data_IF_331141482594
#
_entry.id   IF_331141482594
#
_cell.length_a   1.000
_cell.length_b   1.000
_cell.length_c   1.000
_cell.angle_alpha   90.00
_cell.angle_beta   90.00
_cell.angle_gamma   90.00
#
_symmetry.space_group_name_H-M   'P 1'
#
loop_
_entity.id
_entity.type
_entity.pdbx_description
1 polymer ?
#
# COMPACT_ATOMS: atom_id res chain seq x y z
N UNK A 1 -34.13 -22.51 -59.65
CA UNK A 1 -34.52 -22.54 -58.56
C UNK A 1 -34.53 -22.09 -57.70
N UNK A 2 -36.15 -21.38 -57.51
CA UNK A 2 -36.15 -20.42 -56.33
C UNK A 2 -36.49 -20.83 -55.10
N UNK A 3 -35.74 -20.14 -54.06
CA UNK A 3 -35.47 -20.18 -52.90
C UNK A 3 -37.20 -19.52 -52.09
N UNK A 4 -37.82 -20.02 -51.38
CA UNK A 4 -39.18 -19.45 -50.90
C UNK A 4 -38.46 -18.29 -49.38
N UNK A 5 -38.71 -17.00 -50.06
CA UNK A 5 -38.86 -16.36 -48.71
C UNK A 5 -39.71 -16.70 -47.41
N UNK A 6 -39.27 -17.24 -46.64
CA UNK A 6 -39.95 -17.85 -45.38
C UNK A 6 -40.45 -16.16 -44.95
N UNK A 7 -41.43 -16.32 -44.30
CA UNK A 7 -42.10 -15.55 -43.44
C UNK A 7 -41.55 -15.22 -41.91
N UNK A 8 -41.28 -14.12 -41.23
CA UNK A 8 -40.80 -14.20 -39.76
C UNK A 8 -42.32 -14.97 -39.03
N UNK A 9 -43.02 -14.78 -39.23
CA UNK A 9 -44.17 -15.32 -38.68
C UNK A 9 -44.47 -17.17 -38.77
N UNK A 10 -43.68 -17.59 -39.55
CA UNK A 10 -43.34 -19.24 -39.42
C UNK A 10 -42.32 -19.80 -38.45
N UNK A 11 -41.68 -18.81 -37.68
CA UNK A 11 -40.66 -19.37 -36.72
C UNK A 11 -41.05 -19.41 -35.13
N UNK A 12 -41.96 -20.71 -34.32
CA UNK A 12 -42.57 -20.36 -33.39
C UNK A 12 -41.68 -20.15 -32.00
N UNK A 13 -40.63 -19.44 -32.64
CA UNK A 13 -39.12 -19.41 -31.46
C UNK A 13 -38.47 -17.49 -31.27
N UNK A 14 -39.24 -17.30 -32.08
CA UNK A 14 -38.45 -15.40 -32.06
C UNK A 14 -40.07 -14.89 -31.92
N UNK A 15 -39.41 -13.68 -30.75
CA UNK A 15 -40.44 -12.88 -30.07
C UNK A 15 -40.87 -11.70 -31.24
N UNK A 16 -42.14 -11.31 -31.37
CA UNK A 16 -42.65 -10.43 -32.08
C UNK A 16 -41.81 -8.88 -31.81
N UNK A 17 -41.62 -7.98 -32.73
CA UNK A 17 -40.78 -6.85 -32.83
C UNK A 17 -41.11 -5.85 -31.69
N UNK A 18 -42.89 -6.06 -31.47
CA UNK A 18 -43.17 -4.88 -29.72
C UNK A 18 -42.94 -5.82 -28.51
N UNK A 19 -42.72 -7.45 -28.68
CA UNK A 19 -41.99 -8.39 -27.07
C UNK A 19 -40.94 -8.13 -26.96
N UNK A 20 -40.11 -8.19 -28.25
CA UNK A 20 -38.65 -7.69 -27.89
C UNK A 20 -38.34 -6.51 -27.81
N UNK A 21 -39.67 -5.25 -27.84
CA UNK A 21 -39.09 -4.47 -27.25
C UNK A 21 -39.36 -3.87 -25.70
N UNK A 22 -40.64 -4.78 -25.02
CA UNK A 22 -40.67 -5.19 -23.71
C UNK A 22 -39.74 -5.53 -23.16
N UNK A 23 -39.32 -6.88 -23.56
CA UNK A 23 -38.40 -7.37 -23.06
C UNK A 23 -36.87 -6.47 -23.26
N UNK A 24 -36.55 -5.72 -23.96
CA UNK A 24 -35.15 -5.04 -23.49
C UNK A 24 -35.77 -3.78 -22.67
N UNK A 25 -36.91 -2.73 -22.66
CA UNK A 25 -37.02 -2.31 -21.74
C UNK A 25 -37.02 -2.68 -20.07
N UNK A 26 -37.56 -4.07 -19.61
CA UNK A 26 -37.64 -4.56 -19.04
C UNK A 26 -35.93 -5.40 -18.43
N UNK A 27 -35.53 -5.30 -19.15
CA UNK A 27 -33.92 -5.86 -19.02
C UNK A 27 -32.97 -4.75 -18.81
N UNK A 28 -32.88 -4.03 -19.60
CA UNK A 28 -32.54 -2.19 -19.09
C UNK A 28 -33.26 -1.57 -17.89
N UNK A 29 -34.37 -2.14 -16.92
CA UNK A 29 -34.84 -1.55 -16.03
C UNK A 29 -34.38 -2.30 -14.90
N UNK A 30 -33.24 -3.26 -14.72
CA UNK A 30 -32.94 -4.12 -13.80
C UNK A 30 -31.62 -3.58 -13.39
N UNK A 31 -32.22 -3.41 -11.74
CA UNK A 31 -31.17 -2.53 -10.51
C UNK A 31 -29.82 -3.39 -10.56
N UNK A 32 -29.53 -4.47 -11.11
CA UNK A 32 -28.48 -5.24 -10.92
C UNK A 32 -27.30 -4.61 -11.42
N UNK A 33 -27.19 -3.04 -12.27
CA UNK A 33 -25.69 -2.47 -12.48
C UNK A 33 -26.15 -1.19 -12.08
N UNK A 34 -27.33 -1.08 -10.98
CA UNK A 34 -27.21 0.34 -10.26
C UNK A 34 -26.64 0.34 -9.41
N UNK A 35 -25.33 -0.27 -8.90
CA UNK A 35 -24.71 -0.70 -7.54
C UNK A 35 -23.28 -0.98 -7.32
N UNK A 36 -22.32 0.10 -8.37
CA UNK A 36 -20.79 0.51 -8.51
C UNK A 36 -21.57 1.89 -7.42
N UNK A 37 -21.35 1.73 -5.85
CA UNK A 37 -21.39 2.88 -5.51
C UNK A 37 -19.64 3.58 -5.76
N UNK A 38 -19.23 4.71 -6.40
CA UNK A 38 -17.74 5.27 -6.74
C UNK A 38 -16.87 5.30 -5.47
N UNK A 39 -16.16 4.38 -5.80
CA UNK A 39 -14.99 4.17 -4.92
C UNK A 39 -14.58 6.10 -4.25
N UNK A 40 -13.33 6.08 -3.24
CA UNK A 40 -12.84 7.62 -2.72
C UNK A 40 -12.06 7.29 -3.87
N UNK A 41 -11.78 6.35 -4.49
CA UNK A 41 -10.53 6.90 -5.81
C UNK A 41 -11.54 7.86 -6.91
N UNK A 42 -12.65 7.02 -7.80
CA UNK A 42 -13.72 7.30 -8.39
C UNK A 42 -14.31 8.70 -8.26
N UNK A 43 -14.30 9.01 -6.96
CA UNK A 43 -14.95 10.56 -6.24
C UNK A 43 -13.94 11.45 -6.34
N UNK A 44 -12.50 11.38 -6.30
CA UNK A 44 -11.56 12.20 -6.33
C UNK A 44 -11.29 12.54 -7.89
N UNK A 45 -11.52 11.14 -8.84
CA UNK A 45 -11.21 11.36 -10.27
C UNK A 45 -11.80 12.01 -10.72
N UNK A 46 -13.19 12.08 -10.74
CA UNK A 46 -14.02 12.64 -11.23
C UNK A 46 -14.24 14.16 -10.62
N UNK A 47 -14.11 14.59 -9.32
CA UNK A 47 -13.52 16.20 -8.89
C UNK A 47 -12.49 16.61 -9.64
N UNK A 48 -11.36 15.59 -9.98
CA UNK A 48 -10.22 16.41 -10.77
C UNK A 48 -10.65 16.64 -12.24
N UNK A 49 -11.51 15.41 -12.87
CA UNK A 49 -11.75 15.52 -14.40
C UNK A 49 -12.99 16.49 -14.59
N UNK A 50 -13.62 16.98 -13.50
CA UNK A 50 -14.38 17.84 -13.73
C UNK A 50 -13.54 19.82 -13.28
N UNK A 51 -13.01 19.54 -12.52
CA UNK A 51 -12.06 21.22 -12.72
C UNK A 51 -11.03 21.20 -13.73
N UNK A 52 -10.91 20.34 -14.05
CA UNK A 52 -9.88 20.12 -15.67
C UNK A 52 -10.44 20.99 -16.60
N UNK A 53 -12.11 20.59 -16.73
CA UNK A 53 -12.97 20.68 -17.88
C UNK A 53 -13.34 22.42 -17.46
N UNK A 54 -13.55 22.67 -16.19
CA UNK A 54 -14.64 23.54 -16.11
C UNK A 54 -12.88 24.87 -16.16
N UNK A 55 -11.74 24.38 -16.35
CA UNK A 55 -10.87 25.00 -16.32
C UNK A 55 -10.39 25.22 -17.56
N UNK A 56 -10.70 24.50 -18.87
CA UNK A 56 -10.63 24.32 -20.56
C UNK A 56 -11.68 25.18 -20.88
N UNK A 57 -13.23 25.66 -20.14
CA UNK A 57 -14.22 25.95 -20.30
C UNK A 57 -13.79 27.77 -20.11
N UNK A 58 -13.38 28.30 -21.31
CA UNK A 58 -12.94 29.63 -21.42
C UNK A 58 -14.04 30.18 -21.51
N UNK A 59 -14.70 31.31 -20.70
CA UNK A 59 -15.48 31.89 -21.02
C UNK A 59 -15.26 33.00 -22.17
N UNK A 60 -16.38 33.23 -23.17
CA UNK A 60 -16.13 33.91 -24.27
C UNK A 60 -16.10 35.85 -24.25
N UNK A 61 -15.25 36.48 -23.31
CA UNK A 61 -14.86 37.19 -23.10
C UNK A 61 -13.14 37.76 -23.35
N UNK A 62 -12.98 38.89 -24.13
CA UNK A 62 -11.34 39.32 -24.90
C UNK A 62 -10.76 40.04 -22.97
N UNK A 63 -11.27 39.50 -22.52
CA UNK A 63 -10.64 40.58 -21.24
C UNK A 63 -9.93 40.28 -20.45
N UNK A 64 -9.26 39.05 -20.28
CA UNK A 64 -8.41 38.17 -19.49
C UNK A 64 -6.75 38.85 -19.50
N UNK A 65 -7.05 40.02 -18.84
CA UNK A 65 -5.74 40.66 -18.53
C UNK A 65 -4.69 39.91 -17.28
N UNK A 66 -4.68 40.68 -15.99
CA UNK A 66 -3.68 40.14 -14.89
C UNK A 66 -4.18 39.17 -14.20
N UNK A 67 -5.46 38.71 -14.28
CA UNK A 67 -6.01 37.75 -13.88
C UNK A 67 -5.75 36.28 -14.44
N UNK A 68 -5.03 36.44 -15.58
CA UNK A 68 -4.57 34.77 -15.85
C UNK A 68 -3.51 34.72 -15.44
N UNK A 69 -2.43 35.40 -14.57
CA UNK A 69 -1.50 34.96 -14.21
C UNK A 69 -1.88 34.48 -12.46
N UNK A 70 -3.01 35.00 -12.19
CA UNK A 70 -4.02 34.50 -11.04
C UNK A 70 -4.30 33.38 -10.92
N UNK A 71 -5.01 33.11 -11.81
CA UNK A 71 -5.48 31.91 -12.02
C UNK A 71 -4.51 30.83 -12.61
N UNK A 72 -3.08 30.92 -13.34
CA UNK A 72 -1.92 30.39 -13.30
C UNK A 72 -1.18 30.07 -12.46
N UNK A 73 -0.82 30.82 -11.12
CA UNK A 73 -0.80 30.81 -9.86
C UNK A 73 -1.26 29.94 -8.74
N UNK A 74 -2.68 30.05 -9.13
CA UNK A 74 -3.37 28.88 -8.22
C UNK A 74 -3.16 27.85 -8.66
N UNK A 75 -3.45 27.71 -10.13
CA UNK A 75 -3.25 26.30 -10.48
C UNK A 75 -1.94 25.55 -9.93
N UNK A 76 -0.80 26.14 -10.38
CA UNK A 76 0.54 26.02 -9.78
C UNK A 76 0.46 25.40 -8.58
N UNK A 77 0.09 26.79 -7.41
CA UNK A 77 -0.06 26.27 -6.12
C UNK A 77 -0.61 25.17 -5.44
N UNK A 78 -1.88 24.22 -6.25
CA UNK A 78 -2.72 23.72 -6.33
C UNK A 78 -1.98 22.33 -6.96
N UNK A 79 -1.01 22.21 -7.70
CA UNK A 79 -0.47 21.51 -8.16
C UNK A 79 0.85 21.06 -7.07
N UNK A 80 1.39 21.79 -6.67
CA UNK A 80 2.33 21.98 -5.65
C UNK A 80 1.73 21.20 -4.47
N UNK A 81 0.41 21.75 -3.94
CA UNK A 81 -0.27 20.91 -2.96
C UNK A 81 -0.98 19.52 -3.25
N UNK A 82 -1.37 19.38 -4.48
CA UNK A 82 -1.52 17.91 -4.92
C UNK A 82 -0.25 16.75 -5.00
N UNK A 83 0.93 17.48 -5.19
CA UNK A 83 2.10 16.79 -5.59
C UNK A 83 2.70 16.79 -4.48
N UNK A 84 2.26 17.46 -2.93
CA UNK A 84 3.02 17.24 -1.58
C UNK A 84 1.83 16.43 -0.99
N UNK A 85 0.89 16.16 -1.33
CA UNK A 85 -0.10 15.17 -0.86
C UNK A 85 0.32 13.89 -0.93
N UNK A 86 0.51 13.94 -2.01
CA UNK A 86 0.96 12.12 -3.00
C UNK A 86 2.27 12.00 -2.58
N UNK A 87 3.06 13.00 -2.32
CA UNK A 87 4.74 12.58 -2.09
C UNK A 87 5.22 12.98 -0.84
N UNK A 88 4.46 13.91 -0.15
CA UNK A 88 4.98 14.71 1.35
C UNK A 88 4.30 13.92 1.92
N UNK A 89 3.60 12.95 1.90
CA UNK A 89 3.63 11.83 3.27
C UNK A 89 5.17 10.88 3.25
N UNK A 90 5.99 10.77 3.90
CA UNK A 90 6.99 10.25 3.92
C UNK A 90 6.66 8.64 3.25
N UNK A 91 6.98 8.69 1.60
CA UNK A 91 7.21 7.09 1.23
C UNK A 91 8.43 7.02 1.23
N UNK A 92 9.20 6.43 2.73
CA UNK A 92 10.21 5.74 2.68
C UNK A 92 10.06 4.66 1.36
N UNK A 93 10.34 4.64 0.66
CA UNK A 93 10.56 3.67 0.06
C UNK A 93 12.17 4.08 -0.46
N UNK A 94 12.65 3.41 -0.15
CA UNK A 94 14.59 3.44 -0.09
C UNK A 94 15.08 3.27 -2.07
N UNK A 95 15.32 4.00 -2.75
CA UNK A 95 15.83 4.35 -3.88
C UNK A 95 16.53 3.05 -4.10
N UNK A 96 16.72 2.42 -4.55
CA UNK A 96 17.59 1.05 -4.27
C UNK A 96 19.12 1.29 -3.73
N UNK A 97 19.41 1.14 -2.32
CA UNK A 97 20.56 1.68 -2.07
C UNK A 97 21.24 0.15 -2.44
N UNK A 98 21.96 0.67 -2.41
CA UNK A 98 23.10 -0.95 -2.35
C UNK A 98 22.90 -1.61 -1.14
N UNK A 99 23.09 -3.27 -1.51
CA UNK A 99 22.99 -4.02 0.23
C UNK A 99 23.59 -3.84 0.52
N UNK A 100 23.01 -3.83 2.21
CA UNK A 100 23.91 -3.94 3.61
C UNK A 100 23.08 -2.85 4.28
N UNK A 101 22.73 -1.68 4.03
CA UNK A 101 22.17 -0.39 4.89
C UNK A 101 20.70 -1.00 5.68
N UNK A 102 20.09 -1.58 5.44
CA UNK A 102 18.59 -1.91 5.56
C UNK A 102 17.79 -1.71 7.16
N UNK A 103 19.00 -3.29 7.92
CA UNK A 103 18.61 -3.30 8.92
C UNK A 103 18.68 -1.94 9.85
N UNK A 104 20.03 -1.75 10.27
CA UNK A 104 20.31 -0.04 10.88
C UNK A 104 20.87 0.68 9.78
N UNK A 105 20.00 1.81 9.33
CA UNK A 105 20.38 2.70 8.79
C UNK A 105 21.32 3.89 10.03
N UNK A 106 22.46 4.11 10.25
CA UNK A 106 23.33 4.80 10.60
C UNK A 106 22.74 6.00 10.93
N UNK A 107 21.80 6.86 10.37
CA UNK A 107 21.05 8.07 10.51
C UNK A 107 19.50 7.71 11.04
N UNK A 108 19.39 6.44 11.49
CA UNK A 108 18.19 6.20 11.95
C UNK A 108 17.66 6.51 13.59
N UNK A 109 18.11 7.14 13.57
CA UNK A 109 17.84 7.97 15.54
C UNK A 109 16.90 7.39 16.20
N UNK A 110 15.37 6.79 15.95
CA UNK A 110 14.17 6.57 16.79
C UNK A 110 14.85 4.83 17.66
N UNK A 111 14.04 4.94 18.84
CA UNK A 111 14.13 4.34 19.77
C UNK A 111 13.71 3.24 19.15
N UNK A 112 13.72 2.01 20.09
CA UNK A 112 12.92 0.96 19.63
C UNK A 112 11.27 0.96 19.93
N UNK A 113 10.95 1.57 21.11
CA UNK A 113 9.72 1.94 20.95
C UNK A 113 8.94 2.87 20.24
N UNK A 114 9.70 3.92 19.48
CA UNK A 114 9.16 4.43 18.69
C UNK A 114 9.32 3.79 17.44
N UNK A 115 10.10 2.73 16.52
CA UNK A 115 9.76 2.22 16.04
C UNK A 115 8.71 0.99 16.35
N UNK A 116 8.62 0.66 17.27
CA UNK A 116 7.21 -0.39 17.86
C UNK A 116 6.07 0.70 17.49
N UNK A 117 5.67 1.75 18.02
CA UNK A 117 4.57 2.94 17.55
C UNK A 117 4.14 2.76 15.81
N UNK A 118 5.51 2.97 15.54
CA UNK A 118 5.51 3.44 13.76
C UNK A 118 4.65 2.00 13.27
N UNK A 119 5.17 1.16 13.49
CA UNK A 119 4.81 -0.07 12.99
C UNK A 119 3.36 -0.70 13.57
N UNK A 120 3.10 -0.30 14.68
CA UNK A 120 1.65 -0.52 15.03
C UNK A 120 0.70 0.70 14.06
N UNK A 121 1.59 1.93 14.10
CA UNK A 121 0.84 2.42 13.20
C UNK A 121 0.68 2.64 11.51
N UNK A 122 1.17 1.78 10.89
CA UNK A 122 1.08 1.46 9.88
C UNK A 122 0.32 -0.05 9.84
N UNK A 123 0.08 -0.90 10.92
CA UNK A 123 -0.67 -2.37 11.08
C UNK A 123 -2.17 -1.52 11.25
N UNK A 124 -2.36 -0.92 11.54
CA UNK A 124 -3.17 0.20 11.68
C UNK A 124 -4.01 0.40 10.70
N UNK A 125 -3.15 0.97 9.59
CA UNK A 125 -4.02 1.25 8.08
C UNK A 125 -3.91 0.24 7.15
N UNK A 126 -3.42 -1.13 7.19
CA UNK A 126 -3.15 -2.44 6.33
C UNK A 126 -1.98 -1.94 5.96
N UNK A 127 -0.84 -1.44 6.16
CA UNK A 127 0.48 -1.15 5.31
C UNK A 127 1.22 -1.99 5.92
N UNK A 128 1.07 -3.71 5.63
CA UNK A 128 1.56 -4.45 6.11
C UNK A 128 2.99 -4.82 6.17
N UNK A 129 4.03 -4.46 4.86
CA UNK A 129 5.20 -4.15 4.44
C UNK A 129 5.95 -3.10 4.84
N UNK A 130 5.28 -1.77 5.71
CA UNK A 130 5.98 -1.34 6.50
C UNK A 130 5.97 -1.60 8.04
N UNK A 131 4.76 -2.13 8.14
CA UNK A 131 4.30 -2.69 9.90
C UNK A 131 5.26 -3.62 9.56
N UNK A 132 5.86 -4.87 8.82
CA UNK A 132 6.87 -5.89 9.38
C UNK A 132 8.22 -5.21 9.43
N UNK A 133 8.98 -5.12 8.38
CA UNK A 133 9.74 -4.00 8.15
C UNK A 133 10.71 -2.89 10.01
N UNK A 134 9.28 -2.24 10.29
CA UNK A 134 9.45 -1.40 11.28
C UNK A 134 9.90 -2.26 12.87
N UNK A 135 9.20 -3.14 12.72
CA UNK A 135 8.79 -3.99 13.72
C UNK A 135 9.70 -4.58 13.80
N UNK A 136 10.49 -5.30 12.38
CA UNK A 136 11.98 -5.58 12.83
C UNK A 136 13.15 -5.01 13.25
N UNK A 137 12.72 -3.68 12.72
CA UNK A 137 14.35 -2.49 13.33
C UNK A 137 13.99 -2.30 14.43
N UNK A 138 12.79 -2.16 15.26
CA UNK A 138 12.29 -2.44 16.72
C UNK A 138 12.89 -3.38 17.33
N UNK A 139 12.64 -4.85 17.22
CA UNK A 139 13.70 -5.98 18.00
C UNK A 139 14.52 -5.53 17.82
N UNK A 140 15.50 -5.15 16.78
CA UNK A 140 16.79 -5.34 16.18
C UNK A 140 17.39 -4.27 16.85
N UNK A 141 16.77 -2.90 16.93
CA UNK A 141 17.09 -1.71 17.99
C UNK A 141 17.25 -1.93 19.54
N UNK A 142 16.14 -2.62 19.65
CA UNK A 142 15.67 -3.04 21.21
C UNK A 142 16.55 -4.17 21.86
N UNK A 143 17.44 -4.87 21.06
CA UNK A 143 18.26 -5.95 21.52
C UNK A 143 19.92 -5.16 21.76
N UNK A 144 19.71 -3.91 20.57
CA UNK A 144 20.92 -3.34 20.72
C UNK A 144 21.11 -2.08 21.83
N UNK A 145 20.13 -1.34 22.14
CA UNK A 145 19.55 -0.54 23.50
C UNK A 145 20.43 -1.45 24.85
N UNK A 146 19.38 -2.82 24.73
CA UNK A 146 19.93 -3.63 25.66
C UNK A 146 21.32 -4.41 25.75
N UNK A 147 22.13 -4.02 25.03
CA UNK A 147 23.70 -4.62 24.73
C UNK A 147 23.48 -6.40 24.78
N UNK A 148 22.45 -6.67 23.97
CA UNK A 148 22.51 -8.26 24.01
C UNK A 148 22.73 -8.88 22.63
N UNK A 149 22.91 -7.58 21.85
CA UNK A 149 23.85 -8.11 20.33
C UNK A 149 23.89 -6.59 20.31
N UNK A 150 25.42 -6.91 19.34
CA UNK A 150 25.85 -6.07 19.17
C UNK A 150 26.41 -6.22 17.80
N UNK A 151 25.47 -5.70 17.02
CA UNK A 151 26.09 -5.76 15.30
C UNK A 151 26.62 -4.78 15.12
N UNK A 152 27.93 -5.81 14.01
CA UNK A 152 29.11 -4.98 13.49
C UNK A 152 28.19 -4.04 12.32
N UNK A 153 29.16 -3.05 11.70
CA UNK A 153 28.49 -2.06 10.94
C UNK A 153 28.34 -2.75 10.08
N UNK A 154 27.40 -2.89 9.28
CA UNK A 154 26.58 -3.56 8.00
C UNK A 154 26.09 -5.17 8.11
N UNK A 155 26.13 -5.37 9.55
CA UNK A 155 25.11 -6.63 9.71
C UNK A 155 23.68 -6.52 9.05
N UNK A 156 23.92 -7.95 7.84
CA UNK A 156 23.07 -8.37 7.41
C UNK A 156 21.35 -9.10 8.39
N UNK A 157 20.74 -9.16 7.91
CA UNK A 157 19.57 -9.40 8.51
C UNK A 157 19.41 -10.93 8.91
N UNK A 158 20.23 -11.80 7.90
CA UNK A 158 20.71 -13.29 8.72
C UNK A 158 21.57 -13.73 9.45
N UNK A 159 22.69 -11.84 9.75
CA UNK A 159 24.01 -12.42 10.10
C UNK A 159 23.34 -11.39 11.89
N UNK A 160 22.61 -10.73 11.70
CA UNK A 160 22.04 -10.45 13.17
C UNK A 160 21.01 -11.46 13.97
N UNK A 161 20.23 -12.29 12.80
CA UNK A 161 19.45 -13.14 13.22
C UNK A 161 20.24 -14.59 14.14
N UNK A 162 21.58 -14.89 13.57
CA UNK A 162 22.35 -15.74 14.04
C UNK A 162 23.23 -15.61 15.33
N UNK A 163 23.49 -13.99 15.42
CA UNK A 163 23.56 -13.47 16.98
C UNK A 163 22.45 -13.42 17.98
N UNK A 164 21.22 -12.96 17.18
CA UNK A 164 20.12 -13.08 18.28
C UNK A 164 20.41 -14.19 18.81
N UNK A 165 19.92 -15.16 17.88
CA UNK A 165 20.10 -16.84 18.11
C UNK A 165 21.00 -17.06 19.49
N UNK A 166 22.24 -17.24 19.18
CA UNK A 166 23.31 -17.07 20.17
C UNK A 166 23.25 -17.20 21.64
N UNK A 167 22.52 -15.32 21.58
CA UNK A 167 22.06 -15.17 23.10
C UNK A 167 20.85 -15.15 23.68
N UNK A 168 19.83 -15.33 22.81
CA UNK A 168 18.47 -15.78 23.09
C UNK A 168 18.28 -17.12 22.72
N UNK A 169 19.02 -18.59 22.42
CA UNK A 169 18.28 -19.60 22.28
C UNK A 169 16.97 -20.08 22.17
N UNK A 170 16.39 -19.52 22.96
CA UNK A 170 14.76 -20.35 23.19
C UNK A 170 13.94 -19.33 22.33
N UNK A 171 14.37 -18.63 21.35
CA UNK A 171 13.88 -17.76 20.54
C UNK A 171 14.73 -18.59 18.56
N UNK A 172 15.28 -19.13 18.58
CA UNK A 172 16.20 -19.47 17.46
C UNK A 172 15.25 -19.63 16.26
N UNK A 173 14.23 -20.46 16.37
CA UNK A 173 13.48 -21.49 15.31
C UNK A 173 12.20 -19.75 15.11
N UNK A 174 11.97 -18.96 15.78
CA UNK A 174 11.05 -17.83 15.82
C UNK A 174 11.95 -16.86 15.15
N UNK A 175 13.45 -16.54 15.21
CA UNK A 175 14.31 -15.50 14.46
C UNK A 175 14.70 -16.15 13.39
N UNK A 176 14.64 -17.53 13.09
CA UNK A 176 14.66 -17.43 11.75
C UNK A 176 13.77 -17.80 10.58
N UNK A 177 12.31 -17.81 11.36
CA UNK A 177 11.11 -17.45 10.61
C UNK A 177 10.94 -16.19 10.34
N UNK A 178 11.01 -15.16 11.64
CA UNK A 178 11.34 -13.93 11.11
C UNK A 178 12.13 -13.19 10.12
N UNK A 179 13.22 -13.71 10.23
CA UNK A 179 14.24 -13.17 9.26
C UNK A 179 14.08 -13.75 7.66
N UNK A 180 13.44 -14.92 7.63
CA UNK A 180 12.78 -15.03 6.30
C UNK A 180 11.13 -14.46 6.23
N UNK A 181 10.68 -14.23 6.76
CA UNK A 181 9.55 -13.24 6.96
C UNK A 181 9.84 -11.77 6.33
N UNK A 182 10.95 -11.19 7.22
CA UNK A 182 11.56 -10.16 6.92
C UNK A 182 12.30 -10.05 5.05
N UNK A 183 12.75 -10.87 4.78
CA UNK A 183 13.97 -11.04 3.19
C UNK A 183 12.27 -11.32 2.69
N UNK A 184 11.44 -11.91 2.77
CA UNK A 184 10.62 -12.20 1.84
C UNK A 184 9.84 -10.90 1.46
N UNK A 185 9.42 -9.94 2.44
CA UNK A 185 9.04 -8.66 2.22
C UNK A 185 9.53 -7.47 1.53
N UNK A 186 10.84 -7.61 2.26
CA UNK A 186 12.17 -6.51 2.33
C UNK A 186 12.55 -6.80 1.15
N UNK A 187 13.03 -7.93 0.44
CA UNK A 187 13.80 -8.02 -1.18
C UNK A 187 13.17 -8.85 -1.84
N UNK A 188 12.31 -10.11 -1.58
CA UNK A 188 11.45 -10.86 -3.04
C UNK A 188 10.16 -9.87 -2.87
N UNK A 189 10.06 -8.82 -2.16
CA UNK A 189 8.49 -8.06 -2.57
C UNK A 189 7.53 -9.35 -2.52
N UNK A 190 7.59 -10.15 -2.03
CA UNK A 190 5.95 -10.95 -1.13
C UNK A 190 5.15 -10.02 -0.40
N UNK A 191 3.94 -9.84 -0.60
CA UNK A 191 3.01 -9.07 0.14
C UNK A 191 3.09 -9.43 1.11
N UNK A 192 3.35 -8.44 2.34
CA UNK A 192 3.37 -8.62 3.78
C UNK A 192 1.55 -8.93 3.72
N UNK A 193 1.23 -9.55 5.51
CA UNK A 193 0.17 -9.80 5.81
C UNK A 193 -0.01 -9.69 7.38
N UNK A 194 -1.33 -9.27 7.57
CA UNK A 194 -1.49 -9.25 9.27
C UNK A 194 -0.70 -10.83 10.23
N UNK A 195 -0.59 -12.07 9.28
CA UNK A 195 -0.44 -13.26 9.78
C UNK A 195 1.09 -12.83 9.96
N UNK A 196 1.86 -12.39 8.80
CA UNK A 196 3.49 -12.38 8.68
C UNK A 196 3.66 -11.53 9.52
N UNK A 197 2.81 -9.80 10.18
CA UNK A 197 3.44 -9.05 10.86
C UNK A 197 2.83 -9.62 12.17
N UNK A 198 2.20 -10.41 12.72
CA UNK A 198 2.08 -11.01 14.43
C UNK A 198 3.39 -11.87 14.20
N UNK A 199 3.72 -12.88 13.56
CA UNK A 199 5.37 -13.47 13.75
C UNK A 199 6.35 -12.76 14.05
N UNK A 200 6.50 -11.50 13.19
CA UNK A 200 7.57 -10.57 13.70
C UNK A 200 7.32 -9.55 14.73
N UNK A 201 6.00 -9.59 14.90
CA UNK A 201 5.44 -8.68 16.17
C UNK A 201 5.61 -9.61 17.91
N UNK A 202 5.37 -11.24 17.40
CA UNK A 202 4.96 -12.08 19.05
C UNK A 202 6.53 -12.16 19.32
N UNK A 203 7.80 -12.42 18.13
CA UNK A 203 9.22 -12.62 18.19
C UNK A 203 9.88 -11.52 19.29
N UNK A 204 9.46 -9.81 18.88
CA UNK A 204 9.58 -8.65 19.37
C UNK A 204 8.93 -8.96 20.97
N UNK A 205 8.10 -9.20 20.68
CA UNK A 205 7.31 -9.20 22.39
C UNK A 205 8.19 -10.10 23.32
N UNK A 206 8.25 -10.81 21.98
CA UNK A 206 9.01 -12.18 23.56
C UNK A 206 10.61 -11.90 23.53
N UNK A 207 10.98 -11.41 22.82
CA UNK A 207 12.32 -10.99 23.14
C UNK A 207 12.44 -9.90 24.04
N UNK A 208 11.49 -8.88 24.03
CA UNK A 208 11.80 -7.89 25.27
C UNK A 208 11.36 -8.66 26.49
N UNK A 209 10.59 -9.82 26.76
CA UNK A 209 10.37 -10.09 28.20
C UNK A 209 11.53 -11.31 28.44
N UNK A 210 12.33 -11.94 27.83
CA UNK A 210 13.32 -12.88 27.54
C UNK A 210 14.79 -12.00 28.18
N UNK A 211 15.48 -12.89 28.88
CA UNK A 211 16.80 -12.75 29.49
C UNK A 211 17.60 -13.29 28.63
N UNK A 212 19.10 -12.66 28.53
CA UNK A 212 20.29 -13.53 27.71
C UNK A 212 20.34 -14.98 28.50
N UNK A 213 21.44 -15.57 27.55
CA UNK A 213 21.99 -16.99 27.90
C UNK A 213 23.47 -16.08 28.47
N UNK A 214 23.82 -16.57 30.13
CA UNK A 214 25.00 -16.13 30.55
C UNK A 214 26.47 -16.89 30.14
N UNK A 215 26.84 -16.29 29.08
CA UNK A 215 28.04 -16.75 29.17
C UNK A 215 28.91 -17.86 30.02
N UNK A 216 29.52 -18.53 29.68
CA UNK A 216 30.17 -19.76 30.90
C UNK A 216 31.85 -19.49 30.82
#
# INVERSE_FOLDING_TARGET
MTIPALSAADLPLLPDPDQAREWAEQELSDPVYQAAEPTVVDRIAQAVARFVRDLFTVPDTGGWGPWAFVVLGVIVVAVVVVALLIWGRPRLTPRAAPAVHALFDDDDVRSADELRADAAAAAARGDWDEAIVLRFRAFARGLAERGIVDPPPGATVRAFARAASAALPPLADALDTAAETFDDVRYLRRPGTAESYRVVADLDDAAVRARPAVPA
#
